data_IF_757883969769
#
_entry.id   IF_757883969769
#
_cell.length_a   1.000
_cell.length_b   1.000
_cell.length_c   1.000
_cell.angle_alpha   90.00
_cell.angle_beta   90.00
_cell.angle_gamma   90.00
#
_symmetry.space_group_name_H-M   'P 1'
#
loop_
_entity.id
_entity.type
_entity.pdbx_description
1 polymer ?
#
# COMPACT_ATOMS: atom_id res chain seq x y z
N UNK A 1 3.72 -10.44 1.40
CA UNK A 1 2.82 -11.12 0.97
C UNK A 1 2.73 -11.25 -0.77
N UNK A 2 2.73 -11.72 -1.67
CA UNK A 2 3.27 -11.74 -3.17
C UNK A 2 1.51 -10.50 -3.70
N UNK A 3 1.73 -10.23 -4.66
CA UNK A 3 0.91 -9.61 -5.36
C UNK A 3 -0.38 -10.69 -5.87
N UNK A 4 -1.61 -10.25 -6.06
CA UNK A 4 -2.40 -10.48 -6.40
C UNK A 4 -2.23 -10.60 -8.06
N UNK A 5 -2.39 -11.55 -9.14
CA UNK A 5 -2.25 -10.97 -10.32
C UNK A 5 -3.60 -11.73 -11.22
N UNK A 6 -3.66 -11.60 -12.27
CA UNK A 6 -4.56 -11.80 -13.21
C UNK A 6 -4.33 -12.46 -14.17
N UNK A 7 -4.38 -13.61 -14.30
CA UNK A 7 -4.33 -15.07 -15.36
C UNK A 7 -4.82 -15.54 -16.37
N UNK A 8 -4.80 -16.19 -17.74
CA UNK A 8 -5.76 -16.77 -18.11
C UNK A 8 -5.39 -18.51 -18.02
N UNK A 9 -6.68 -18.99 -17.65
CA UNK A 9 -6.58 -20.25 -17.38
C UNK A 9 -6.18 -21.32 -18.11
N UNK A 10 -6.41 -20.94 -19.78
CA UNK A 10 -5.42 -21.61 -20.59
C UNK A 10 -4.36 -21.80 -20.41
N UNK A 11 -3.39 -20.60 -20.05
CA UNK A 11 -1.89 -20.59 -19.95
C UNK A 11 -1.60 -22.17 -18.47
N UNK A 12 -2.35 -22.24 -17.67
CA UNK A 12 -2.04 -22.61 -16.48
C UNK A 12 -2.60 -24.19 -16.54
N UNK A 13 -2.86 -24.50 -17.71
CA UNK A 13 -3.67 -26.24 -17.67
C UNK A 13 -2.41 -27.12 -16.84
N UNK A 14 -3.03 -27.66 -16.03
CA UNK A 14 -2.34 -28.57 -15.25
C UNK A 14 -1.70 -28.29 -14.31
N UNK A 15 -1.66 -27.11 -13.78
CA UNK A 15 -1.36 -26.16 -12.45
C UNK A 15 -2.67 -25.38 -11.62
N UNK A 16 -3.66 -26.07 -11.66
CA UNK A 16 -5.10 -25.43 -11.06
C UNK A 16 -4.27 -25.04 -9.65
N UNK A 17 -3.35 -26.06 -8.60
CA UNK A 17 -3.17 -25.56 -7.82
C UNK A 17 -2.87 -24.11 -7.14
N UNK A 18 -2.51 -23.30 -8.53
CA UNK A 18 -2.15 -21.97 -8.62
C UNK A 18 -3.22 -21.48 -8.37
N UNK A 19 -4.43 -21.67 -8.86
CA UNK A 19 -5.50 -20.99 -8.88
C UNK A 19 -6.09 -19.88 -7.68
N UNK A 20 -5.60 -20.53 -6.50
CA UNK A 20 -6.26 -20.34 -5.63
C UNK A 20 -6.27 -18.62 -4.92
N UNK A 21 -6.75 -18.19 -4.36
CA UNK A 21 -6.63 -16.89 -3.72
C UNK A 21 -6.37 -16.92 -2.47
N UNK A 22 -5.10 -17.25 -1.43
CA UNK A 22 -4.63 -17.26 -0.82
C UNK A 22 -4.65 -16.42 -0.01
N UNK A 23 -5.11 -14.81 -0.05
CA UNK A 23 -5.98 -13.76 0.67
C UNK A 23 -7.14 -13.88 1.20
N UNK A 24 -8.31 -14.75 0.49
CA UNK A 24 -9.27 -14.91 0.63
C UNK A 24 -9.74 -16.30 1.18
N UNK A 25 -9.10 -17.17 0.90
CA UNK A 25 -8.99 -18.60 1.14
C UNK A 25 -10.04 -19.63 0.09
N UNK A 26 -10.20 -19.15 -1.17
CA UNK A 26 -11.18 -19.64 -2.26
C UNK A 26 -10.24 -19.90 -3.16
N UNK A 27 -10.11 -21.36 -4.06
CA UNK A 27 -10.03 -22.32 -4.91
C UNK A 27 -10.06 -21.21 -6.14
N UNK A 28 -10.69 -20.51 -6.31
CA UNK A 28 -11.48 -20.03 -7.67
C UNK A 28 -11.58 -18.70 -7.44
N UNK A 29 -11.22 -17.24 -8.11
CA UNK A 29 -11.56 -16.37 -8.16
C UNK A 29 -11.15 -15.37 -9.38
N UNK A 30 -12.11 -14.28 -9.27
CA UNK A 30 -12.46 -13.47 -10.34
C UNK A 30 -13.06 -12.05 -10.35
N UNK A 31 -12.67 -11.15 -10.76
CA UNK A 31 -13.63 -9.14 -10.92
C UNK A 31 -14.60 -9.57 -11.92
N UNK A 32 -15.92 -8.90 -11.44
CA UNK A 32 -17.27 -8.53 -11.95
C UNK A 32 -18.07 -7.86 -11.73
N UNK A 33 -17.90 -7.21 -10.49
CA UNK A 33 -19.21 -6.48 -9.85
C UNK A 33 -18.42 -5.08 -10.14
N UNK A 34 -17.73 -4.27 -11.05
CA UNK A 34 -17.35 -2.98 -11.61
C UNK A 34 -16.73 -3.12 -13.29
N UNK A 35 -17.41 -2.97 -14.10
CA UNK A 35 -16.69 -3.30 -15.69
C UNK A 35 -16.76 -1.93 -16.15
N UNK A 36 -17.09 -0.58 -15.34
CA UNK A 36 -17.14 0.89 -15.86
C UNK A 36 -15.32 1.05 -15.20
N UNK A 37 -14.83 0.61 -13.96
CA UNK A 37 -13.49 0.87 -13.69
C UNK A 37 -12.17 -0.63 -13.76
N UNK A 38 -12.64 -1.49 -13.82
CA UNK A 38 -11.88 -2.43 -14.18
C UNK A 38 -11.86 -3.27 -15.86
N UNK A 39 -10.98 -3.37 -16.58
CA UNK A 39 -11.12 -3.89 -18.09
C UNK A 39 -11.55 -5.90 -17.46
N UNK A 40 -10.54 -5.90 -16.33
CA UNK A 40 -11.07 -7.57 -16.59
C UNK A 40 -12.48 -7.63 -16.29
N UNK A 41 -13.02 -7.00 -15.49
CA UNK A 41 -14.47 -7.23 -15.25
C UNK A 41 -15.29 -7.08 -16.67
N UNK A 42 -15.01 -5.57 -17.79
CA UNK A 42 -15.88 -6.05 -19.07
C UNK A 42 -15.45 -7.64 -19.76
N UNK A 43 -13.97 -8.08 -19.74
CA UNK A 43 -13.74 -9.63 -20.29
C UNK A 43 -14.63 -10.68 -19.73
N UNK A 44 -14.73 -10.60 -18.43
CA UNK A 44 -15.91 -11.48 -17.60
C UNK A 44 -16.99 -11.35 -17.93
N UNK A 45 -17.79 -10.47 -18.21
CA UNK A 45 -18.48 -10.03 -18.52
C UNK A 45 -19.18 -10.61 -19.76
N UNK A 46 -18.35 -10.25 -21.12
CA UNK A 46 -18.45 -10.89 -22.28
C UNK A 46 -18.90 -12.18 -22.32
N UNK A 47 -17.59 -13.10 -21.44
CA UNK A 47 -17.22 -14.42 -21.45
C UNK A 47 -18.38 -14.91 -21.00
N UNK A 48 -19.32 -14.20 -19.81
CA UNK A 48 -20.47 -14.68 -18.74
C UNK A 48 -21.37 -15.27 -20.40
N UNK A 49 -21.67 -13.67 -20.60
CA UNK A 49 -23.13 -13.42 -21.55
C UNK A 49 -22.69 -14.88 -22.96
N UNK A 50 -21.88 -14.65 -22.92
CA UNK A 50 -21.25 -15.74 -24.21
C UNK A 50 -21.71 -17.11 -24.34
N UNK A 51 -21.92 -17.89 -22.69
CA UNK A 51 -21.55 -18.72 -21.89
C UNK A 51 -23.05 -19.34 -22.17
N UNK A 52 -24.17 -17.95 -21.15
CA UNK A 52 -25.13 -18.23 -20.93
C UNK A 52 -25.97 -18.28 -22.35
N UNK A 53 -25.80 -17.44 -23.29
CA UNK A 53 -26.36 -17.98 -24.64
C UNK A 53 -26.15 -19.66 -25.52
N UNK A 54 -24.78 -19.48 -24.93
CA UNK A 54 -24.40 -20.82 -25.80
C UNK A 54 -25.06 -22.33 -25.04
N UNK A 55 -25.20 -22.18 -23.81
CA UNK A 55 -26.48 -22.98 -23.16
C UNK A 55 -27.85 -23.36 -23.70
N UNK A 56 -28.05 -21.76 -23.47
CA UNK A 56 -29.26 -21.92 -24.10
C UNK A 56 -29.64 -22.45 -25.86
N UNK A 57 -28.75 -22.26 -26.79
CA UNK A 57 -28.84 -22.63 -27.97
C UNK A 57 -28.45 -24.10 -28.09
N UNK A 58 -27.49 -24.43 -26.75
CA UNK A 58 -27.08 -25.86 -26.45
C UNK A 58 -28.44 -27.22 -26.37
N UNK A 59 -28.99 -26.14 -25.37
CA UNK A 59 -30.73 -27.13 -24.90
C UNK A 59 -31.27 -27.19 -26.26
N UNK A 60 -31.69 -25.95 -26.52
CA UNK A 60 -33.04 -25.96 -27.42
C UNK A 60 -32.67 -26.81 -28.81
N UNK A 61 -31.01 -27.80 -29.70
CA UNK A 61 -30.71 -28.23 -29.82
C UNK A 61 -31.07 -29.45 -29.44
N UNK A 62 -30.66 -29.71 -28.12
CA UNK A 62 -30.87 -31.41 -27.62
C UNK A 62 -32.30 -31.31 -27.33
N UNK A 63 -33.53 -30.53 -27.05
CA UNK A 63 -35.10 -30.97 -26.69
C UNK A 63 -35.41 -31.30 -28.37
N UNK A 64 -34.64 -30.65 -29.04
CA UNK A 64 -35.47 -30.74 -30.80
C UNK A 64 -35.06 -32.56 -30.72
N UNK A 65 -33.71 -33.12 -30.62
CA UNK A 65 -33.44 -34.34 -30.53
C UNK A 65 -34.01 -35.42 -29.94
N UNK A 66 -35.02 -35.60 -28.66
CA UNK A 66 -35.11 -36.24 -27.88
C UNK A 66 -36.92 -35.56 -27.27
N UNK A 67 -37.69 -36.53 -27.93
CA UNK A 67 -38.93 -36.57 -27.47
C UNK A 67 -39.04 -37.23 -26.11
N UNK A 68 -40.31 -36.84 -25.70
CA UNK A 68 -40.52 -37.13 -24.00
C UNK A 68 -38.99 -37.94 -23.09
N UNK A 69 -38.89 -37.72 -21.54
CA UNK A 69 -40.19 -37.32 -20.58
C UNK A 69 -39.51 -36.96 -19.20
N UNK A 70 -39.92 -36.48 -18.64
CA UNK A 70 -39.73 -35.96 -16.81
C UNK A 70 -39.14 -34.37 -16.79
N UNK A 71 -39.92 -33.50 -16.13
CA UNK A 71 -39.52 -32.28 -16.01
C UNK A 71 -39.12 -32.78 -14.31
N UNK A 72 -38.05 -32.18 -14.07
CA UNK A 72 -37.77 -32.20 -12.71
C UNK A 72 -37.01 -30.75 -12.42
N UNK A 73 -37.33 -29.97 -12.25
CA UNK A 73 -37.39 -28.31 -11.74
C UNK A 73 -36.12 -28.25 -11.43
N UNK A 74 -34.73 -28.81 -11.68
CA UNK A 74 -33.54 -28.20 -11.22
C UNK A 74 -32.84 -27.86 -12.34
N UNK A 75 -32.25 -26.56 -12.66
CA UNK A 75 -32.11 -26.53 -13.80
C UNK A 75 -30.62 -27.15 -14.51
N UNK A 76 -30.71 -28.13 -15.54
CA UNK A 76 -30.11 -29.04 -16.46
C UNK A 76 -29.15 -28.27 -17.30
N UNK A 77 -28.49 -27.18 -16.66
CA UNK A 77 -26.97 -26.81 -16.93
C UNK A 77 -26.31 -27.04 -17.46
N UNK A 78 -25.29 -27.32 -18.35
CA UNK A 78 -24.32 -28.22 -18.80
C UNK A 78 -23.25 -27.13 -18.93
N UNK A 79 -23.05 -25.60 -19.27
CA UNK A 79 -22.03 -25.05 -18.95
C UNK A 79 -22.01 -23.83 -17.79
N UNK A 80 -23.42 -23.61 -17.20
CA UNK A 80 -23.62 -22.47 -16.06
C UNK A 80 -23.97 -23.19 -14.93
N UNK A 81 -23.70 -22.79 -14.09
CA UNK A 81 -24.03 -23.14 -12.51
C UNK A 81 -23.03 -24.03 -11.99
N UNK A 82 -23.43 -25.17 -10.84
CA UNK A 82 -22.45 -25.69 -9.86
C UNK A 82 -22.23 -26.83 -10.94
N UNK A 83 -22.98 -27.31 -12.40
CA UNK A 83 -22.41 -28.49 -12.64
C UNK A 83 -21.76 -28.06 -13.98
N UNK A 84 -20.42 -28.07 -14.19
CA UNK A 84 -19.63 -28.11 -15.18
C UNK A 84 -19.24 -29.68 -16.21
N UNK A 85 -20.55 -29.51 -17.42
CA UNK A 85 -20.17 -30.79 -18.08
C UNK A 85 -19.13 -30.82 -18.99
N UNK A 86 -17.97 -31.06 -18.94
CA UNK A 86 -16.90 -31.72 -19.87
C UNK A 86 -17.32 -32.61 -21.15
N UNK A 87 -18.07 -33.67 -21.33
CA UNK A 87 -18.48 -33.66 -22.34
C UNK A 87 -19.47 -33.45 -23.42
N UNK A 88 -20.55 -32.46 -22.52
CA UNK A 88 -21.26 -31.76 -23.28
C UNK A 88 -20.54 -30.32 -24.00
N UNK A 89 -19.06 -29.79 -23.33
CA UNK A 89 -18.72 -28.69 -23.83
C UNK A 89 -17.65 -28.97 -24.67
N UNK A 90 -17.39 -30.29 -24.68
CA UNK A 90 -16.56 -30.68 -25.81
C UNK A 90 -17.21 -31.76 -27.00
N UNK A 91 -18.22 -31.70 -27.03
CA UNK A 91 -19.26 -32.35 -27.85
C UNK A 91 -18.98 -31.49 -29.61
N UNK A 92 -19.35 -31.67 -30.21
CA UNK A 92 -19.51 -31.03 -31.33
C UNK A 92 -20.58 -30.06 -31.55
N UNK A 93 -21.52 -30.11 -31.07
CA UNK A 93 -22.59 -28.94 -30.86
C UNK A 93 -22.39 -28.22 -29.42
N UNK A 94 -21.62 -28.52 -28.59
CA UNK A 94 -21.36 -27.69 -27.53
C UNK A 94 -20.00 -26.87 -28.08
N UNK A 95 -19.13 -27.13 -28.85
CA UNK A 95 -18.56 -26.47 -29.48
C UNK A 95 -18.69 -25.21 -30.30
N UNK A 96 -19.98 -25.75 -31.51
CA UNK A 96 -20.20 -24.80 -32.35
C UNK A 96 -20.94 -24.04 -31.26
N UNK A 97 -21.76 -23.76 -30.26
CA UNK A 97 -22.55 -23.23 -29.80
C UNK A 97 -21.52 -22.05 -28.81
N UNK A 98 -20.59 -22.52 -28.28
CA UNK A 98 -19.56 -21.88 -27.49
C UNK A 98 -19.10 -20.63 -28.39
N UNK A 99 -18.57 -21.29 -29.43
CA UNK A 99 -17.92 -21.05 -30.37
C UNK A 99 -18.21 -19.55 -31.03
N UNK A 100 -19.63 -19.56 -31.56
CA UNK A 100 -20.56 -19.17 -31.99
C UNK A 100 -20.82 -17.69 -31.22
N UNK A 101 -21.29 -18.45 -29.81
CA UNK A 101 -21.15 -17.59 -29.08
C UNK A 101 -20.09 -16.06 -29.03
N UNK A 102 -18.76 -16.96 -28.46
CA UNK A 102 -17.77 -16.64 -28.45
C UNK A 102 -17.25 -15.65 -29.71
N UNK A 103 -17.62 -15.60 -30.53
CA UNK A 103 -17.46 -14.43 -31.67
C UNK A 103 -18.63 -13.09 -31.44
N UNK A 104 -19.76 -13.80 -31.34
CA UNK A 104 -20.79 -12.72 -31.13
C UNK A 104 -20.54 -11.73 -30.02
N UNK A 105 -20.04 -12.19 -28.74
CA UNK A 105 -19.50 -11.06 -27.87
C UNK A 105 -18.68 -10.75 -27.46
N UNK A 106 -17.69 -11.34 -28.75
CA UNK A 106 -16.25 -10.42 -28.92
C UNK A 106 -15.39 -11.10 -27.72
N UNK A 107 -15.42 -12.23 -27.55
CA UNK A 107 -14.80 -13.04 -26.49
C UNK A 107 -13.02 -13.18 -26.97
N UNK A 108 -12.22 -12.96 -26.41
CA UNK A 108 -11.05 -13.04 -26.99
C UNK A 108 -10.34 -14.49 -26.76
N UNK A 109 -9.75 -14.94 -27.81
CA UNK A 109 -8.95 -16.16 -27.79
C UNK A 109 -8.15 -16.04 -26.56
N UNK A 110 -7.59 -17.67 -25.89
CA UNK A 110 -6.63 -18.08 -24.94
C UNK A 110 -5.17 -16.77 -24.68
N UNK A 111 -4.67 -16.80 -25.69
CA UNK A 111 -3.24 -15.78 -25.47
C UNK A 111 -3.73 -14.32 -26.02
N UNK A 112 -5.04 -14.01 -26.37
CA UNK A 112 -4.84 -12.70 -26.39
C UNK A 112 -5.58 -12.44 -24.95
N UNK A 113 -6.37 -13.61 -24.06
CA UNK A 113 -6.71 -13.33 -22.61
C UNK A 113 -5.11 -12.93 -21.93
N UNK A 114 -4.73 -13.72 -22.29
CA UNK A 114 -3.25 -13.75 -21.20
C UNK A 114 -2.39 -12.64 -21.57
N UNK A 115 -2.41 -12.55 -22.94
CA UNK A 115 -1.28 -10.62 -23.04
C UNK A 115 -2.35 -9.47 -22.45
N UNK A 116 -3.41 -9.40 -22.32
CA UNK A 116 -5.02 -8.44 -21.40
C UNK A 116 -4.83 -8.57 -20.35
N UNK A 117 -4.28 -9.90 -19.64
CA UNK A 117 -4.36 -10.38 -18.01
C UNK A 117 -3.11 -9.24 -17.85
N UNK A 118 -1.44 -9.92 -18.03
CA UNK A 118 -0.38 -9.20 -18.40
C UNK A 118 -0.48 -7.64 -18.29
N UNK A 119 -1.16 -7.69 -19.30
CA UNK A 119 -1.27 -5.70 -19.30
C UNK A 119 -2.05 -5.41 -18.01
N UNK A 120 -2.81 -5.86 -17.79
CA UNK A 120 -4.05 -5.22 -16.76
C UNK A 120 -3.47 -5.21 -15.71
N UNK A 121 -2.40 -6.16 -15.29
CA UNK A 121 -1.76 -6.43 -13.68
C UNK A 121 -0.76 -5.06 -14.19
N UNK A 122 0.05 -4.84 -15.15
CA UNK A 122 0.71 -3.79 -14.86
C UNK A 122 0.05 -2.41 -15.17
N UNK A 123 -1.04 -1.97 -15.70
CA UNK A 123 -1.62 -1.02 -15.36
C UNK A 123 -2.27 -0.77 -13.89
N UNK A 124 -2.62 -2.20 -13.25
CA UNK A 124 -3.04 -2.07 -11.79
C UNK A 124 -1.90 -1.68 -10.87
N UNK A 125 -0.70 -2.20 -11.26
CA UNK A 125 0.73 -1.52 -10.47
C UNK A 125 0.61 -0.15 -10.55
N UNK A 126 0.47 0.66 -11.94
CA UNK A 126 0.92 1.61 -12.34
C UNK A 126 -0.41 2.12 -11.66
N UNK A 127 -1.26 2.13 -11.93
CA UNK A 127 -2.21 3.52 -11.09
C UNK A 127 -2.20 3.01 -9.53
N UNK A 128 -2.03 2.08 -8.76
CA UNK A 128 -1.52 2.19 -7.18
C UNK A 128 -0.27 2.83 -7.28
N UNK A 129 0.73 3.16 -8.19
CA UNK A 129 1.99 3.99 -7.68
C UNK A 129 1.60 5.27 -7.69
N UNK A 130 0.86 5.62 -8.85
CA UNK A 130 -0.14 7.24 -9.30
C UNK A 130 -0.65 7.44 -8.24
N UNK A 131 -1.34 6.42 -7.62
CA UNK A 131 -2.70 6.86 -6.46
C UNK A 131 -1.63 7.44 -4.70
N UNK A 132 -0.50 6.23 -4.89
CA UNK A 132 0.89 6.58 -3.56
C UNK A 132 1.33 8.09 -3.72
N UNK A 133 1.85 8.36 -5.04
CA UNK A 133 2.33 9.18 -5.33
C UNK A 133 1.73 9.91 -5.39
N UNK A 134 0.59 10.12 -5.63
CA UNK A 134 -0.57 11.76 -5.43
C UNK A 134 -0.41 12.16 -4.04
N UNK A 135 -0.87 10.45 -2.80
CA UNK A 135 -0.67 10.53 -1.81
C UNK A 135 0.18 11.85 -1.16
N UNK A 136 1.38 11.29 -1.45
CA UNK A 136 2.39 12.21 -0.80
C UNK A 136 2.45 13.80 -1.29
N UNK A 137 2.22 13.64 -2.36
CA UNK A 137 2.37 15.07 -3.33
C UNK A 137 1.17 16.03 -2.56
N UNK A 138 0.31 15.35 -2.62
CA UNK A 138 -0.70 16.07 -1.04
C UNK A 138 -0.28 16.24 -0.20
N UNK A 139 0.26 15.45 0.67
CA UNK A 139 0.77 15.33 1.95
C UNK A 139 1.71 16.54 2.05
N UNK A 140 2.70 16.79 1.08
CA UNK A 140 3.83 17.59 1.53
C UNK A 140 3.51 18.99 1.08
N UNK A 141 2.42 19.08 -0.02
CA UNK A 141 1.81 20.25 -0.28
C UNK A 141 0.98 21.54 1.14
N UNK A 142 0.47 20.08 1.64
CA UNK A 142 -0.06 20.76 3.42
C UNK A 142 0.79 20.80 4.11
N UNK A 143 2.32 19.99 4.21
CA UNK A 143 3.22 19.90 5.21
C UNK A 143 4.11 21.50 4.89
N UNK A 144 4.25 21.92 3.58
CA UNK A 144 4.51 23.10 3.09
C UNK A 144 3.89 24.77 3.46
N UNK A 145 2.49 24.62 3.73
CA UNK A 145 1.30 25.56 4.17
C UNK A 145 1.71 25.59 5.40
N UNK A 146 1.97 24.39 6.38
CA UNK A 146 1.98 24.51 7.89
C UNK A 146 3.15 24.44 8.37
N UNK A 147 4.78 24.53 7.78
CA UNK A 147 5.78 24.68 8.22
C UNK A 147 6.54 23.59 8.63
N UNK A 148 5.91 23.25 9.74
CA UNK A 148 6.43 21.47 10.83
C UNK A 148 4.76 21.32 11.79
N UNK A 149 4.51 19.98 11.34
CA UNK A 149 3.37 19.10 12.04
C UNK A 149 4.23 18.25 13.09
N UNK A 150 3.51 17.91 14.39
CA UNK A 150 4.08 17.47 15.20
C UNK A 150 3.07 16.00 15.05
N UNK A 151 3.57 14.47 15.37
CA UNK A 151 3.06 13.53 15.44
C UNK A 151 3.54 12.58 16.38
N UNK A 152 2.96 11.42 16.93
CA UNK A 152 3.43 9.88 17.49
C UNK A 152 4.29 9.55 16.43
N UNK A 153 5.44 8.86 16.54
CA UNK A 153 5.15 7.55 15.26
C UNK A 153 5.88 6.63 15.83
N UNK A 154 5.51 5.40 15.44
CA UNK A 154 5.83 3.98 15.85
C UNK A 154 6.96 3.29 14.88
N UNK A 155 8.12 3.09 15.97
CA UNK A 155 9.03 2.56 15.08
C UNK A 155 8.68 1.04 15.15
N UNK A 156 9.29 0.81 13.49
CA UNK A 156 9.29 -0.41 13.20
C UNK A 156 10.17 -1.03 12.99
N UNK A 157 11.63 -0.49 12.37
CA UNK A 157 13.06 -1.01 12.73
C UNK A 157 14.25 0.04 13.36
N UNK A 158 14.69 -0.84 14.02
CA UNK A 158 16.12 0.02 14.58
C UNK A 158 17.34 -0.82 14.00
N UNK A 159 18.59 -0.11 13.93
CA UNK A 159 19.68 -0.44 13.43
C UNK A 159 21.30 0.27 14.00
N UNK A 160 22.19 0.01 13.61
CA UNK A 160 23.50 0.63 14.15
C UNK A 160 23.10 2.46 14.27
N UNK A 161 23.00 2.84 13.05
CA UNK A 161 22.86 4.31 12.21
C UNK A 161 21.55 5.27 11.86
N UNK A 162 20.16 4.01 12.31
CA UNK A 162 19.35 4.21 11.46
C UNK A 162 18.11 4.22 12.59
N UNK A 163 16.92 4.42 12.62
CA UNK A 163 15.53 4.06 12.71
C UNK A 163 14.06 3.99 11.56
N UNK A 164 14.08 3.37 11.89
CA UNK A 164 12.59 3.41 10.48
C UNK A 164 11.29 3.23 11.05
N UNK A 165 10.44 4.28 10.89
CA UNK A 165 8.96 4.53 11.09
C UNK A 165 8.12 4.62 10.00
N UNK A 166 8.22 4.81 8.91
CA UNK A 166 7.84 4.88 7.37
C UNK A 166 9.29 5.08 6.53
N UNK A 167 9.26 6.50 7.12
CA UNK A 167 10.80 6.43 6.14
C UNK A 167 11.89 6.40 7.06
N UNK A 168 13.10 6.02 6.76
CA UNK A 168 14.34 5.80 7.20
C UNK A 168 15.00 7.16 7.92
N UNK A 169 15.38 7.33 9.27
CA UNK A 169 15.99 8.45 9.63
C UNK A 169 17.29 7.83 10.06
N UNK A 170 18.02 8.61 9.52
CA UNK A 170 19.52 8.45 9.85
C UNK A 170 20.51 9.20 10.76
N UNK A 171 20.66 8.54 11.49
CA UNK A 171 21.12 8.80 13.09
C UNK A 171 22.91 8.60 13.13
N UNK A 172 23.57 9.45 12.12
CA UNK A 172 25.44 9.44 11.57
C UNK A 172 25.80 9.85 12.35
N UNK A 173 27.34 10.52 11.94
CA UNK A 173 27.83 11.24 13.12
C UNK A 173 27.51 12.44 13.44
N UNK A 174 26.84 12.36 14.20
CA UNK A 174 26.37 14.01 14.38
C UNK A 174 27.01 14.72 15.77
N UNK A 175 27.13 15.63 15.72
CA UNK A 175 27.98 16.33 16.90
C UNK A 175 27.02 16.56 18.26
N UNK A 176 27.38 16.09 19.20
CA UNK A 176 26.99 16.43 20.28
C UNK A 176 25.58 14.83 20.24
N UNK A 177 25.49 14.07 19.78
CA UNK A 177 24.95 12.89 19.87
C UNK A 177 25.59 11.38 20.05
N UNK A 178 25.68 10.88 20.95
CA UNK A 178 25.77 9.54 21.37
C UNK A 178 25.16 8.48 20.54
N UNK A 179 25.36 7.68 19.84
CA UNK A 179 24.63 6.75 18.92
C UNK A 179 25.13 5.41 19.50
N UNK A 180 24.30 4.31 20.28
CA UNK A 180 24.73 3.21 20.68
C UNK A 180 23.76 2.13 20.26
N UNK A 181 24.00 0.89 19.79
CA UNK A 181 22.82 -0.04 19.12
C UNK A 181 23.13 -1.19 19.53
N UNK A 182 22.34 -2.32 20.61
CA UNK A 182 22.50 -2.97 21.43
C UNK A 182 21.96 -4.15 20.91
N UNK A 183 22.93 -5.15 19.82
CA UNK A 183 21.79 -5.87 18.68
C UNK A 183 21.12 -7.19 19.71
N UNK A 184 21.26 -7.44 21.02
CA UNK A 184 20.53 -8.33 21.74
C UNK A 184 19.26 -8.11 22.10
N UNK A 185 19.02 -6.92 22.21
CA UNK A 185 18.02 -5.97 22.46
C UNK A 185 17.43 -5.61 21.50
N UNK A 186 18.09 -5.13 20.19
CA UNK A 186 17.26 -4.20 18.76
C UNK A 186 17.27 -2.82 19.74
N UNK A 187 17.99 -2.58 20.42
CA UNK A 187 17.86 -1.29 21.56
C UNK A 187 18.76 -0.15 20.47
N UNK A 188 18.27 0.94 20.07
CA UNK A 188 18.97 2.21 20.45
C UNK A 188 19.10 3.09 21.24
N UNK A 189 19.83 3.48 21.42
CA UNK A 189 20.23 4.49 22.92
C UNK A 189 20.79 5.57 22.61
N UNK A 190 20.24 6.85 22.30
CA UNK A 190 20.41 8.40 22.03
C UNK A 190 20.80 8.52 23.28
N UNK A 191 22.15 9.23 23.77
CA UNK A 191 22.29 9.88 24.47
C UNK A 191 23.26 11.71 24.52
N UNK A 192 23.04 12.66 24.60
CA UNK A 192 23.85 13.67 24.90
C UNK A 192 24.86 14.22 25.10
N UNK A 193 26.23 13.75 24.77
CA UNK A 193 26.85 14.50 25.00
C UNK A 193 27.53 15.58 25.56
N UNK A 194 27.19 16.11 27.05
CA UNK A 194 27.06 17.60 27.51
C UNK A 194 28.33 18.18 27.50
N UNK A 195 29.53 17.61 27.39
CA UNK A 195 30.89 17.57 27.33
C UNK A 195 31.26 18.89 26.15
N UNK A 196 32.31 19.74 27.07
CA UNK A 196 32.82 20.99 26.09
C UNK A 196 33.72 20.51 25.07
N UNK A 197 33.97 20.70 24.07
CA UNK A 197 34.68 20.41 22.17
C UNK A 197 35.95 20.06 22.95
N UNK A 198 36.54 18.81 22.99
CA UNK A 198 37.45 18.02 22.74
C UNK A 198 38.02 18.34 21.81
N UNK A 199 39.27 19.40 21.33
CA UNK A 199 39.88 19.58 20.45
C UNK A 199 40.71 18.09 19.91
N UNK A 200 40.35 17.72 18.46
CA UNK A 200 40.64 16.48 18.00
C UNK A 200 40.82 16.86 16.49
N UNK A 201 42.02 17.02 16.74
CA UNK A 201 43.09 16.80 15.30
C UNK A 201 42.36 16.02 14.28
N UNK A 202 42.22 16.81 12.89
CA UNK A 202 42.05 15.56 11.66
C UNK A 202 40.80 14.79 11.31
N UNK A 203 39.65 14.91 11.22
CA UNK A 203 38.57 14.34 10.33
C UNK A 203 38.49 15.25 9.18
N UNK A 204 38.81 15.31 7.97
CA UNK A 204 37.98 15.87 7.18
C UNK A 204 36.14 14.94 6.43
N UNK A 205 35.97 14.91 7.38
CA UNK A 205 34.11 14.17 7.42
C UNK A 205 33.07 14.67 7.78
N UNK A 206 32.10 15.39 6.60
CA UNK A 206 31.17 16.88 7.21
C UNK A 206 30.10 15.98 8.15
N UNK A 207 30.56 16.23 9.44
CA UNK A 207 29.41 16.17 10.48
C UNK A 207 28.02 16.92 10.19
N UNK A 208 26.84 16.48 10.47
CA UNK A 208 25.70 16.53 10.68
C UNK A 208 25.32 17.51 11.97
N UNK A 209 24.72 18.47 12.53
CA UNK A 209 24.73 18.92 13.28
C UNK A 209 23.61 18.58 13.84
N UNK A 210 23.15 18.27 15.41
CA UNK A 210 22.24 17.92 15.92
C UNK A 210 20.99 18.29 16.05
N UNK A 211 20.92 19.96 15.49
CA UNK A 211 19.57 20.23 14.63
C UNK A 211 18.96 19.69 13.66
N UNK A 212 19.66 18.93 12.72
CA UNK A 212 19.48 18.15 11.50
C UNK A 212 18.54 17.16 11.29
N UNK A 213 18.77 16.69 13.04
CA UNK A 213 18.05 15.21 13.05
C UNK A 213 17.17 14.97 14.44
N UNK A 214 17.10 16.11 15.07
CA UNK A 214 16.36 16.27 16.80
C UNK A 214 16.05 17.85 16.64
N UNK A 215 15.00 18.15 16.62
CA UNK A 215 14.18 19.11 16.96
C UNK A 215 14.55 19.54 18.51
N UNK A 216 15.01 20.56 19.20
CA UNK A 216 15.14 20.55 20.81
C UNK A 216 14.47 21.71 21.03
N UNK A 217 12.99 21.41 21.97
CA UNK A 217 12.24 22.03 22.06
C UNK A 217 12.61 23.10 23.65
N UNK A 218 12.77 24.21 22.93
CA UNK A 218 13.13 25.34 24.39
C UNK A 218 11.77 25.25 25.43
N UNK A 219 12.39 25.12 26.55
CA UNK A 219 11.50 24.89 28.00
C UNK A 219 10.32 26.41 27.49
N UNK A 220 9.66 26.89 27.11
CA UNK A 220 9.41 27.86 27.37
C UNK A 220 8.12 28.66 25.45
N UNK A 221 7.86 27.26 25.29
CA UNK A 221 6.46 27.64 24.26
C UNK A 221 5.08 26.53 24.77
N UNK A 222 4.71 26.47 25.32
CA UNK A 222 3.44 25.88 26.26
C UNK A 222 2.14 26.59 25.52
N UNK A 223 2.21 26.27 24.17
CA UNK A 223 0.73 26.82 23.55
C UNK A 223 -0.36 26.22 23.65
N UNK A 224 -2.03 27.06 24.05
CA UNK A 224 -2.41 26.21 24.31
C UNK A 224 -3.46 26.45 23.44
N UNK A 225 -4.88 25.73 23.50
CA UNK A 225 -5.43 24.89 22.37
C UNK A 225 -6.61 25.85 21.42
N UNK A 226 -6.74 27.03 21.50
CA UNK A 226 -7.03 27.94 20.37
C UNK A 226 -6.83 28.31 18.94
N UNK A 227 -4.94 27.93 18.90
CA UNK A 227 -4.85 28.21 17.88
C UNK A 227 -4.82 26.81 16.20
N UNK A 228 -6.27 26.57 16.32
CA UNK A 228 -5.96 25.76 15.30
C UNK A 228 -6.49 26.37 13.54
N UNK A 229 -5.66 27.35 13.22
CA UNK A 229 -5.63 27.84 12.70
C UNK A 229 -5.08 29.58 12.41
N UNK A 230 -3.77 29.29 12.91
CA UNK A 230 -2.66 30.27 12.78
C UNK A 230 -1.09 29.96 12.88
N UNK A 231 -0.43 30.49 11.54
CA UNK A 231 1.47 30.32 11.68
C UNK A 231 1.67 31.02 12.89
N UNK A 232 2.88 30.34 12.90
CA UNK A 232 3.30 30.27 14.07
C UNK A 232 4.84 31.12 13.65
N UNK A 233 4.85 32.85 13.15
CA UNK A 233 6.14 33.42 13.05
C UNK A 233 6.81 33.22 14.23
N UNK A 234 8.36 32.92 14.16
CA UNK A 234 9.00 32.75 15.04
C UNK A 234 9.82 33.98 15.60
N UNK A 235 9.05 35.00 16.35
CA UNK A 235 9.80 36.27 17.15
C UNK A 235 9.98 36.22 18.36
N UNK A 236 10.60 36.48 18.97
CA UNK A 236 10.53 36.20 20.84
C UNK A 236 9.70 37.75 20.99
N UNK A 237 8.81 37.12 22.22
CA UNK A 237 8.45 37.73 23.63
C UNK A 237 7.24 37.35 24.22
N UNK A 238 7.82 37.06 25.46
CA UNK A 238 6.20 37.48 26.34
C UNK A 238 4.87 36.83 26.69
N UNK A 239 4.65 36.00 27.78
CA UNK A 239 3.58 36.05 28.51
C UNK A 239 2.66 34.90 28.94
N UNK A 240 2.72 34.47 30.09
CA UNK A 240 1.99 33.40 31.41
C UNK A 240 0.49 33.24 30.62
N UNK A 241 0.37 31.93 30.39
CA UNK A 241 -0.93 31.54 31.55
C UNK A 241 -1.22 29.99 31.65
N UNK A 242 -1.02 29.72 32.91
CA UNK A 242 -1.52 28.43 33.38
C UNK A 242 -2.84 27.73 32.95
N UNK A 243 -2.91 26.23 32.71
CA UNK A 243 -3.73 25.19 33.01
C UNK A 243 -3.62 24.07 32.61
N UNK A 244 -3.88 23.25 33.40
CA UNK A 244 -3.80 21.98 33.47
C UNK A 244 -4.28 20.47 31.99
N UNK A 245 -3.92 20.19 30.96
CA UNK A 245 -4.91 19.36 30.52
C UNK A 245 -2.91 18.17 30.26
N UNK A 246 -2.91 17.21 30.21
CA UNK A 246 -1.62 15.83 30.05
C UNK A 246 -1.44 16.04 28.23
N UNK A 247 -0.12 16.87 28.42
CA UNK A 247 0.64 16.34 27.50
C UNK A 247 1.56 15.30 27.87
N UNK A 248 2.08 14.20 27.12
CA UNK A 248 3.19 13.32 27.17
C UNK A 248 3.98 14.46 27.38
N UNK A 249 5.30 13.94 28.28
CA UNK A 249 6.38 14.97 28.14
C UNK A 249 7.43 14.19 27.58
N UNK A 250 7.89 15.35 26.76
CA UNK A 250 9.27 14.98 25.83
C UNK A 250 9.91 14.59 26.45
N UNK A 251 11.23 13.36 25.32
CA UNK A 251 11.74 12.65 25.77
C UNK A 251 13.45 13.29 26.30
N UNK A 252 13.59 12.56 27.62
CA UNK A 252 14.77 13.18 28.25
C UNK A 252 15.92 11.89 28.25
N UNK A 253 16.77 12.92 27.83
CA UNK A 253 18.12 11.60 27.62
C UNK A 253 18.58 11.40 29.04
N UNK A 254 19.10 10.09 29.07
CA UNK A 254 19.32 9.00 27.49
C UNK A 254 18.10 8.14 27.39
N UNK A 255 17.82 8.45 25.80
CA UNK A 255 16.79 7.77 25.38
C UNK A 255 16.86 6.46 25.02
N UNK A 256 16.21 5.62 25.23
CA UNK A 256 16.26 3.94 24.58
C UNK A 256 14.62 3.75 23.60
N UNK A 257 15.18 3.37 22.55
CA UNK A 257 14.14 3.25 21.44
C UNK A 257 14.47 1.69 21.09
N UNK A 258 13.29 1.05 21.16
CA UNK A 258 13.17 -0.14 20.83
C UNK A 258 12.15 0.05 19.45
N UNK A 259 12.26 -1.37 19.00
CA UNK A 259 11.07 -1.76 18.03
C UNK A 259 9.83 -1.90 18.66
N UNK A 260 8.59 -0.91 17.66
CA UNK A 260 7.38 -0.64 18.25
C UNK A 260 7.64 0.58 19.86
N UNK A 261 8.38 0.77 19.43
CA UNK A 261 8.05 1.88 20.70
C UNK A 261 7.82 3.27 19.92
N UNK A 262 6.97 4.15 21.10
CA UNK A 262 6.05 5.23 19.99
C UNK A 262 7.36 6.70 20.21
N UNK A 263 7.08 7.22 19.43
CA UNK A 263 8.42 8.44 19.60
C UNK A 263 7.53 9.68 19.27
N UNK A 264 8.06 10.70 19.58
CA UNK A 264 7.57 12.32 18.96
C UNK A 264 8.15 12.58 17.75
N UNK A 265 7.94 12.99 16.86
CA UNK A 265 8.74 13.30 15.39
C UNK A 265 7.99 14.41 15.20
N UNK A 266 8.40 15.46 14.45
CA UNK A 266 8.49 16.85 13.48
C UNK A 266 8.64 16.14 12.56
N UNK A 267 7.47 16.62 11.42
CA UNK A 267 7.13 15.83 9.97
C UNK A 267 7.22 17.39 9.15
N UNK A 268 7.49 17.49 8.38
CA UNK A 268 7.97 18.90 7.58
C UNK A 268 8.23 18.83 6.28
N UNK A 269 8.14 19.45 4.67
CA UNK A 269 8.41 19.27 3.79
C UNK A 269 9.57 20.16 3.24
N UNK A 270 10.59 19.43 3.13
CA UNK A 270 12.10 20.01 1.73
C UNK A 270 11.50 19.88 0.48
N UNK A 271 11.51 20.93 -0.21
CA UNK A 271 11.95 20.84 -2.03
C UNK A 271 13.51 20.77 -2.07
N UNK A 272 13.94 19.59 -2.53
CA UNK A 272 14.81 19.43 -3.38
C UNK A 272 15.00 20.00 -4.57
N UNK A 273 16.50 20.41 -5.06
CA UNK A 273 16.21 21.25 -6.27
C UNK A 273 15.98 20.70 -7.45
N UNK A 274 16.08 19.21 -7.74
CA UNK A 274 15.70 18.44 -8.79
C UNK A 274 14.30 18.56 -8.80
N UNK A 275 13.22 19.13 -7.86
CA UNK A 275 12.16 18.99 -8.18
C UNK A 275 11.18 17.51 -7.37
N UNK A 276 11.84 17.03 -7.09
CA UNK A 276 11.28 16.05 -6.19
C UNK A 276 10.28 16.45 -5.10
N UNK A 277 9.65 16.11 -4.45
CA UNK A 277 8.69 16.12 -3.03
C UNK A 277 9.73 14.91 -1.91
N UNK A 278 9.82 16.15 -1.48
CA UNK A 278 10.49 15.01 0.09
C UNK A 278 9.75 15.54 1.29
N UNK A 279 9.53 14.17 2.43
CA UNK A 279 9.14 14.77 3.68
C UNK A 279 10.03 14.11 4.29
N UNK A 280 10.68 15.23 5.18
CA UNK A 280 11.21 14.36 6.42
C UNK A 280 11.11 14.69 7.84
N UNK A 281 11.82 13.52 8.89
CA UNK A 281 10.79 13.56 9.84
C UNK A 281 12.16 13.59 11.09
N UNK A 282 11.94 14.26 12.36
CA UNK A 282 13.11 14.08 12.58
C UNK A 282 12.37 14.03 14.24
N UNK A 283 13.07 13.48 15.24
CA UNK A 283 12.96 13.44 16.77
C UNK A 283 12.48 14.65 17.10
N UNK A 284 11.68 14.58 17.81
CA UNK A 284 11.50 15.69 18.88
C UNK A 284 12.27 15.51 20.10
N UNK A 285 12.93 16.86 20.56
CA UNK A 285 13.43 16.69 22.35
C UNK A 285 13.22 17.65 23.09
N UNK A 286 13.52 17.52 24.13
CA UNK A 286 13.35 18.59 24.91
C UNK A 286 14.74 19.05 26.04
#
# INVERSE_FOLDING_TARGET
>A
MPLAVYFCTGDLRGREDEWAHCGLSIPLYTHFTSPLRRYPDIVVHRTLAAVVEAEEVYVEKRHSSAASDSDDGIGNGCFTGLCFDEEAAESEEGREALLSAAVRYGVPTSKVVSEVAAHCNERKRASKHAEQSAEDVYLWALLKSKEVMFSDARVLRVGPHFMTIEKRIYFGEVEGLAVTWIATTDTLVLDTLNTKPLQRRHLTRSCRSIEDIVLMMNQCRMVTPEDKNKCINIAPSSYNTQSNVTATPPLCFPLMIRVLSIVPVAIYAISEYNGHVNIEARLCMQ
#
